data_IF_744963750330
#
_entry.id   IF_744963750330
#
_cell.length_a   1.000
_cell.length_b   1.000
_cell.length_c   1.000
_cell.angle_alpha   90.00
_cell.angle_beta   90.00
_cell.angle_gamma   90.00
#
_symmetry.space_group_name_H-M   'P 1'
#
loop_
_entity.id
_entity.type
_entity.pdbx_description
1 polymer ?
#
# COMPACT_ATOMS: atom_id res chain seq x y z
N UNK A 1 27.67 -7.60 -10.36
CA UNK A 1 26.63 -8.42 -11.37
C UNK A 1 26.14 -9.80 -9.91
N UNK A 2 25.55 -9.75 -9.57
CA UNK A 2 24.76 -10.64 -8.09
C UNK A 2 24.22 -10.55 -7.36
N UNK A 3 23.65 -9.46 -6.62
CA UNK A 3 22.44 -8.75 -5.54
C UNK A 3 20.97 -8.82 -6.28
N UNK A 4 20.45 -9.00 -7.41
CA UNK A 4 19.51 -9.03 -7.70
C UNK A 4 19.36 -10.76 -7.85
N UNK A 5 20.44 -11.50 -8.18
CA UNK A 5 19.98 -12.98 -8.71
C UNK A 5 19.88 -13.74 -7.33
N UNK A 6 20.81 -13.05 -6.41
CA UNK A 6 20.72 -12.72 -4.66
C UNK A 6 19.12 -13.03 -4.01
N UNK A 7 18.16 -11.70 -4.41
CA UNK A 7 17.11 -11.46 -4.18
C UNK A 7 15.92 -11.90 -4.76
N UNK A 8 16.09 -12.19 -5.75
CA UNK A 8 15.19 -13.58 -6.99
C UNK A 8 15.67 -14.59 -6.28
N UNK A 9 16.58 -15.55 -5.87
CA UNK A 9 16.76 -16.77 -4.89
C UNK A 9 15.80 -16.77 -3.84
N UNK A 10 16.60 -15.59 -3.12
CA UNK A 10 15.60 -15.20 -1.45
C UNK A 10 14.12 -15.49 -1.71
N UNK A 11 13.64 -14.88 -2.82
CA UNK A 11 11.90 -14.77 -2.98
C UNK A 11 11.37 -15.88 -3.24
N UNK A 12 12.51 -16.67 -4.37
CA UNK A 12 12.06 -17.82 -4.77
C UNK A 12 11.81 -18.56 -3.61
N UNK A 13 12.98 -18.62 -2.67
CA UNK A 13 12.93 -20.24 -1.42
C UNK A 13 12.03 -19.35 -0.44
N UNK A 14 11.30 -18.49 -0.44
CA UNK A 14 10.30 -18.59 0.36
C UNK A 14 9.11 -18.22 0.13
N UNK A 15 8.82 -19.05 -1.66
CA UNK A 15 7.72 -19.27 -1.96
C UNK A 15 6.67 -17.61 -2.25
N UNK A 16 7.32 -17.31 -2.65
CA UNK A 16 7.25 -15.59 -3.10
C UNK A 16 7.01 -15.70 -4.44
N UNK A 17 7.87 -15.91 -5.22
CA UNK A 17 7.98 -16.20 -6.84
C UNK A 17 8.25 -17.63 -6.91
N UNK A 18 7.85 -17.50 -8.08
CA UNK A 18 8.15 -19.32 -9.19
C UNK A 18 9.08 -18.71 -10.85
N UNK A 19 10.08 -19.36 -11.14
CA UNK A 19 10.37 -19.18 -12.03
C UNK A 19 9.81 -19.86 -13.05
N UNK A 20 9.66 -19.47 -14.50
CA UNK A 20 9.02 -20.83 -15.54
C UNK A 20 10.37 -20.08 -16.66
N UNK A 21 10.48 -21.43 -16.82
CA UNK A 21 11.76 -21.61 -17.89
C UNK A 21 10.70 -22.05 -19.30
N UNK A 22 11.28 -20.81 -20.67
CA UNK A 22 10.39 -21.12 -21.56
C UNK A 22 11.23 -21.90 -22.41
N UNK A 23 10.95 -23.16 -22.35
CA UNK A 23 11.60 -24.79 -22.92
C UNK A 23 12.16 -24.10 -24.92
N UNK A 24 11.22 -23.23 -25.43
CA UNK A 24 11.36 -23.08 -26.96
C UNK A 24 12.24 -21.76 -27.20
N UNK A 25 12.93 -20.81 -26.41
CA UNK A 25 13.66 -19.67 -26.89
C UNK A 25 15.01 -20.52 -27.04
N UNK A 26 15.59 -20.26 -28.49
CA UNK A 26 16.83 -20.64 -29.26
C UNK A 26 17.57 -19.29 -28.33
N UNK A 27 17.46 -18.95 -27.21
CA UNK A 27 17.83 -17.73 -26.42
C UNK A 27 17.62 -18.12 -24.99
N UNK A 28 18.93 -18.65 -24.08
CA UNK A 28 19.19 -19.02 -23.03
C UNK A 28 18.50 -17.96 -22.12
N UNK A 29 18.02 -17.23 -22.38
CA UNK A 29 17.85 -15.55 -21.87
C UNK A 29 16.25 -15.17 -21.53
N UNK A 30 15.37 -15.85 -20.99
CA UNK A 30 14.03 -16.08 -20.61
C UNK A 30 13.82 -16.37 -19.87
N UNK A 31 14.13 -16.11 -18.43
CA UNK A 31 13.31 -16.63 -17.01
C UNK A 31 12.23 -15.36 -16.83
N UNK A 32 11.12 -16.17 -16.62
CA UNK A 32 9.77 -15.20 -16.08
C UNK A 32 9.60 -15.40 -14.89
N UNK A 33 9.95 -14.76 -13.87
CA UNK A 33 9.90 -14.53 -13.10
C UNK A 33 8.31 -14.24 -12.49
N UNK A 34 7.35 -14.80 -11.47
CA UNK A 34 5.92 -15.10 -11.67
C UNK A 34 5.95 -15.30 -9.85
N UNK A 35 4.93 -14.15 -9.12
CA UNK A 35 4.18 -14.37 -8.28
C UNK A 35 3.35 -15.35 -8.08
N UNK A 36 3.78 -16.57 -6.90
CA UNK A 36 2.69 -17.53 -6.53
C UNK A 36 1.60 -16.87 -5.86
N UNK A 37 0.58 -17.67 -5.75
CA UNK A 37 -0.82 -17.56 -4.77
C UNK A 37 -0.31 -17.02 -3.85
N UNK A 38 0.49 -17.17 -2.73
CA UNK A 38 0.91 -17.04 -1.55
C UNK A 38 1.87 -15.59 -1.60
N UNK A 39 2.79 -15.41 -2.90
CA UNK A 39 3.30 -13.95 -3.29
C UNK A 39 2.25 -12.78 -3.56
N UNK A 40 1.19 -13.67 -3.88
CA UNK A 40 0.15 -12.67 -4.39
C UNK A 40 -0.76 -11.67 -2.63
N UNK A 41 -1.05 -13.50 -1.85
CA UNK A 41 -1.74 -12.73 -0.55
C UNK A 41 -0.73 -11.90 0.04
N UNK A 42 0.83 -12.43 -0.12
CA UNK A 42 1.53 -11.38 0.78
C UNK A 42 1.21 -9.87 0.47
N UNK A 43 1.49 -9.41 -1.01
CA UNK A 43 1.07 -8.15 -1.62
C UNK A 43 -0.36 -7.69 -1.39
N UNK A 44 -1.03 -8.60 -1.47
CA UNK A 44 -2.40 -8.19 -1.16
C UNK A 44 -2.67 -7.80 0.37
N UNK A 45 -1.97 -8.67 1.45
CA UNK A 45 -2.52 -8.25 3.12
C UNK A 45 -1.30 -6.84 3.60
N UNK A 46 -0.07 -6.76 2.56
CA UNK A 46 0.28 -4.86 2.71
C UNK A 46 -0.28 -4.05 2.39
N UNK A 47 -0.67 -4.08 1.04
CA UNK A 47 -2.40 -2.77 0.52
C UNK A 47 -3.20 -3.44 1.50
N UNK A 48 -3.92 -4.13 1.70
CA UNK A 48 -4.50 -4.04 2.72
C UNK A 48 -4.76 -3.39 3.95
N UNK A 49 -3.86 -3.59 4.58
CA UNK A 49 -3.00 -2.85 6.27
C UNK A 49 -2.77 -1.30 5.24
N UNK A 50 -2.55 -1.14 4.74
CA UNK A 50 -1.68 0.42 4.01
C UNK A 50 -3.48 1.06 3.86
N UNK A 51 -4.28 0.76 3.08
CA UNK A 51 -5.70 0.68 2.91
C UNK A 51 -6.23 1.54 4.01
N UNK A 52 -6.38 0.17 5.28
CA UNK A 52 -6.63 0.44 6.38
C UNK A 52 -6.19 1.30 7.20
N UNK A 53 -5.17 2.19 7.58
CA UNK A 53 -4.25 2.89 8.14
C UNK A 53 -4.79 4.41 7.45
N UNK A 54 -4.83 4.13 6.07
CA UNK A 54 -5.88 5.50 5.33
C UNK A 54 -7.08 5.73 5.63
N UNK A 55 -8.04 5.10 6.02
CA UNK A 55 -9.08 4.86 5.77
C UNK A 55 -9.19 5.46 7.65
N UNK A 56 -8.86 5.21 8.57
CA UNK A 56 -8.46 5.74 10.11
C UNK A 56 -8.07 7.07 9.80
N UNK A 57 -6.62 7.14 9.23
CA UNK A 57 -6.41 8.90 8.82
C UNK A 57 -7.69 9.97 8.38
N UNK A 58 -8.10 9.34 7.45
CA UNK A 58 -9.03 9.89 6.48
C UNK A 58 -10.40 10.40 7.65
N UNK A 59 -10.87 9.49 8.82
CA UNK A 59 -12.02 9.85 9.45
C UNK A 59 -11.42 10.47 10.35
N UNK A 60 -10.39 10.43 10.88
CA UNK A 60 -9.46 11.68 12.16
C UNK A 60 -9.41 13.24 11.57
N UNK A 61 -9.12 13.43 10.25
CA UNK A 61 -9.55 14.66 9.67
C UNK A 61 -10.72 15.06 9.30
N UNK A 62 -11.70 14.39 8.81
CA UNK A 62 -13.14 14.65 8.80
C UNK A 62 -13.56 14.86 10.05
N UNK A 63 -13.35 14.38 11.11
CA UNK A 63 -13.75 14.77 12.53
C UNK A 63 -12.99 16.27 13.17
N UNK A 64 -11.99 16.33 12.60
CA UNK A 64 -10.96 17.72 13.01
C UNK A 64 -11.37 18.74 12.47
N UNK A 65 -11.87 18.40 10.83
CA UNK A 65 -12.35 19.45 10.09
C UNK A 65 -14.00 20.28 10.90
N UNK A 66 -14.71 18.78 11.05
CA UNK A 66 -15.89 19.76 11.64
C UNK A 66 -15.85 20.36 13.21
N UNK A 67 -14.56 20.30 13.71
CA UNK A 67 -14.61 20.71 14.84
C UNK A 67 -14.17 21.45 14.82
N UNK A 68 -13.18 22.18 13.87
CA UNK A 68 -12.73 23.52 13.49
C UNK A 68 -13.93 24.33 13.12
N UNK A 69 -14.87 24.28 12.05
CA UNK A 69 -16.04 24.33 11.24
C UNK A 69 -16.90 24.60 12.76
N UNK A 70 -16.98 23.99 14.03
CA UNK A 70 -17.66 24.31 14.91
C UNK A 70 -17.31 25.69 15.62
N UNK A 71 -16.01 25.68 15.97
CA UNK A 71 -15.48 26.84 16.74
C UNK A 71 -15.29 27.90 15.92
N UNK A 72 -15.15 27.91 14.01
CA UNK A 72 -15.38 29.06 13.89
C UNK A 72 -16.51 29.85 13.46
N UNK A 73 -17.85 29.02 14.00
CA UNK A 73 -19.15 29.66 14.11
C UNK A 73 -19.57 30.05 15.64
N UNK A 74 -18.63 29.46 16.39
CA UNK A 74 -18.93 29.81 17.57
C UNK A 74 -18.29 31.32 18.14
N UNK A 75 -17.24 31.46 17.30
CA UNK A 75 -16.11 32.49 17.41
C UNK A 75 -17.47 34.09 16.18
N UNK A 76 -18.11 33.15 15.53
CA UNK A 76 -18.67 34.72 14.91
C UNK A 76 -20.46 34.40 15.69
N UNK A 77 -20.85 33.53 16.35
CA UNK A 77 -21.65 33.93 17.05
C UNK A 77 -21.44 34.98 18.19
N UNK A 78 -20.21 34.64 19.04
CA UNK A 78 -19.65 35.49 19.85
C UNK A 78 -19.00 36.92 19.57
N UNK A 79 -19.48 37.08 18.28
CA UNK A 79 -18.02 38.79 17.89
C UNK A 79 -19.95 39.32 17.64
N UNK A 80 -20.89 39.00 17.60
CA UNK A 80 -22.41 40.13 17.14
C UNK A 80 -22.69 41.02 18.62
N UNK A 81 -22.39 42.15 18.80
CA UNK A 81 -22.61 42.69 20.26
C UNK A 81 -24.17 42.87 20.23
N UNK A 82 -24.40 42.83 21.68
CA UNK A 82 -25.82 43.65 22.09
C UNK A 82 -26.05 44.71 21.60
N UNK A 83 -27.25 44.86 20.64
CA UNK A 83 -27.63 46.62 20.67
C UNK A 83 -28.40 46.81 21.53
#
# INVERSE_FOLDING_TARGET
VGKVNYCLNALIKKGLLKVRNFRNSHNKSAYLYVLTPRGFEEKVNVTYQFLRLKMAEYDDLVKEIEKLKGEVRQHEQSSEPAV
#
